data_IF_842402373788
#
_entry.id   IF_842402373788
#
_cell.length_a   1.000
_cell.length_b   1.000
_cell.length_c   1.000
_cell.angle_alpha   90.00
_cell.angle_beta   90.00
_cell.angle_gamma   90.00
#
_symmetry.space_group_name_H-M   'P 1'
#
loop_
_entity.id
_entity.type
_entity.pdbx_description
1 polymer ?
#
# COMPACT_ATOMS: atom_id res chain seq x y z
N UNK A 1 -7.01 -27.41 -9.41
CA UNK A 1 -6.05 -26.51 -9.86
C UNK A 1 -5.70 -25.38 -9.26
N UNK A 2 -6.95 -24.64 -9.14
CA UNK A 2 -6.71 -23.27 -8.32
C UNK A 2 -5.80 -23.30 -6.45
N UNK A 3 -6.58 -24.13 -6.17
CA UNK A 3 -5.44 -24.20 -4.67
C UNK A 3 -4.21 -24.50 -4.80
N UNK A 4 -3.71 -25.14 -6.18
CA UNK A 4 -1.83 -25.17 -6.39
C UNK A 4 -1.27 -24.28 -6.83
N UNK A 5 -2.06 -23.29 -7.48
CA UNK A 5 -1.46 -21.85 -7.93
C UNK A 5 -1.95 -20.81 -6.26
N UNK A 6 -2.57 -20.96 -5.61
CA UNK A 6 -3.06 -20.32 -4.64
C UNK A 6 -1.72 -20.51 -3.33
N UNK A 7 -0.94 -21.56 -3.44
CA UNK A 7 -0.33 -22.11 -2.48
C UNK A 7 1.04 -21.51 -2.93
N UNK A 8 1.26 -21.87 -4.45
CA UNK A 8 2.78 -21.76 -4.25
C UNK A 8 2.50 -19.96 -4.43
N UNK A 9 2.02 -19.34 -4.91
CA UNK A 9 1.55 -18.07 -4.81
C UNK A 9 2.01 -17.23 -3.27
N UNK A 10 1.16 -17.94 -2.67
CA UNK A 10 1.66 -17.78 -1.49
C UNK A 10 3.03 -18.25 -1.09
N UNK A 11 3.58 -18.98 -1.58
CA UNK A 11 5.32 -19.62 -0.76
C UNK A 11 5.98 -18.41 -1.26
N UNK A 12 5.93 -18.32 -3.12
CA UNK A 12 6.57 -16.95 -3.41
C UNK A 12 6.50 -15.56 -2.85
N UNK A 13 5.42 -15.33 -2.75
CA UNK A 13 5.02 -14.06 -1.72
C UNK A 13 6.01 -13.98 -0.45
N UNK A 14 6.26 -14.59 0.25
CA UNK A 14 6.77 -15.19 1.51
C UNK A 14 8.53 -14.89 1.32
N UNK A 15 8.58 -16.06 0.16
CA UNK A 15 10.58 -15.65 0.14
C UNK A 15 11.05 -14.63 -0.51
N UNK A 16 9.75 -13.40 -1.18
CA UNK A 16 10.00 -12.78 -2.35
C UNK A 16 10.36 -11.44 -0.88
N UNK A 17 9.04 -11.74 0.08
CA UNK A 17 9.38 -10.71 0.99
C UNK A 17 10.91 -11.06 2.16
N UNK A 18 11.22 -12.33 2.60
CA UNK A 18 12.32 -12.60 3.18
C UNK A 18 13.71 -11.58 1.99
N UNK A 19 13.85 -12.12 0.59
CA UNK A 19 14.58 -11.99 0.14
C UNK A 19 14.41 -9.87 0.06
N UNK A 20 13.70 -9.43 0.08
CA UNK A 20 13.48 -8.44 -0.19
C UNK A 20 13.76 -7.29 1.11
N UNK A 21 13.68 -8.20 2.39
CA UNK A 21 13.69 -7.47 3.41
C UNK A 21 15.49 -7.74 3.80
N UNK A 22 16.23 -9.08 3.94
CA UNK A 22 17.56 -9.24 3.82
C UNK A 22 18.15 -8.65 3.01
N UNK A 23 18.13 -8.19 1.79
CA UNK A 23 18.66 -7.77 0.48
C UNK A 23 18.98 -6.15 1.02
N UNK A 24 17.59 -5.73 1.74
CA UNK A 24 17.60 -4.31 1.59
C UNK A 24 18.38 -3.90 3.36
N UNK A 25 18.67 -5.11 4.32
CA UNK A 25 19.53 -4.62 5.43
C UNK A 25 20.72 -5.12 4.74
N UNK A 26 20.76 -6.00 3.94
CA UNK A 26 22.57 -5.77 3.37
C UNK A 26 22.69 -4.61 2.59
N UNK A 27 21.95 -3.77 1.83
CA UNK A 27 22.35 -2.63 1.32
C UNK A 27 22.43 -1.22 2.35
N UNK A 28 21.82 -1.34 3.00
CA UNK A 28 21.59 -0.85 4.62
C UNK A 28 22.99 -0.82 5.23
N UNK A 29 23.56 -1.69 5.28
CA UNK A 29 25.21 -2.41 6.06
C UNK A 29 26.06 -1.62 5.28
N UNK A 30 25.94 -1.69 3.25
CA UNK A 30 27.30 -1.69 2.64
C UNK A 30 27.05 0.01 2.75
N UNK A 31 25.63 0.64 2.51
CA UNK A 31 25.89 2.10 2.44
C UNK A 31 25.95 2.92 3.68
N UNK A 32 25.97 2.43 4.43
CA UNK A 32 25.86 3.54 6.29
C UNK A 32 24.70 3.82 6.33
N UNK A 33 23.55 3.13 5.87
CA UNK A 33 21.97 4.05 5.86
C UNK A 33 21.79 3.82 7.04
N UNK A 34 20.85 4.07 7.86
CA UNK A 34 19.91 3.52 8.67
C UNK A 34 18.84 3.02 8.61
N UNK A 35 18.73 1.53 8.68
CA UNK A 35 18.04 0.60 9.08
C UNK A 35 16.44 1.00 8.67
N UNK A 36 16.32 2.08 9.21
CA UNK A 36 15.15 2.52 9.37
C UNK A 36 14.32 3.59 7.85
N UNK A 37 15.48 3.74 7.48
CA UNK A 37 15.05 5.09 6.07
C UNK A 37 15.03 3.34 5.09
N UNK A 38 15.82 2.37 5.14
CA UNK A 38 15.11 1.18 4.06
C UNK A 38 13.96 0.35 4.67
N UNK A 39 13.78 0.03 5.66
CA UNK A 39 12.20 0.03 6.28
C UNK A 39 11.50 0.83 5.68
N UNK A 40 11.39 1.99 5.53
CA UNK A 40 10.02 3.15 5.17
C UNK A 40 10.32 3.36 3.94
N UNK A 41 11.94 3.12 3.13
CA UNK A 41 11.34 3.05 1.63
C UNK A 41 11.41 2.09 0.39
N UNK A 42 12.68 1.03 0.79
CA UNK A 42 12.42 0.26 -0.07
C UNK A 42 11.49 -1.08 0.48
N UNK A 43 11.71 -1.66 1.28
CA UNK A 43 10.26 -2.36 2.17
C UNK A 43 9.16 -2.21 2.11
N UNK A 44 9.16 -0.85 2.10
CA UNK A 44 7.30 -0.07 2.31
C UNK A 44 7.51 -0.28 0.89
N UNK A 45 7.73 0.35 -0.01
CA UNK A 45 7.87 0.07 -1.43
C UNK A 45 7.61 -1.14 -2.06
N UNK A 46 8.24 -1.89 -1.47
CA UNK A 46 7.82 -3.81 -2.27
C UNK A 46 6.81 -4.57 -1.16
N UNK A 47 6.08 -3.89 -0.25
CA UNK A 47 5.08 -4.50 0.26
C UNK A 47 3.81 -4.01 -0.61
N UNK A 48 3.84 -3.13 -1.18
CA UNK A 48 2.69 -1.99 -1.71
C UNK A 48 2.69 -2.33 -3.04
N UNK A 49 3.71 -3.20 -3.63
CA UNK A 49 4.21 -3.70 -5.36
C UNK A 49 2.80 -4.47 -5.86
N UNK A 50 2.50 -5.37 -5.08
CA UNK A 50 0.99 -6.00 -5.15
C UNK A 50 -0.18 -5.09 -5.88
N UNK A 51 -0.20 -4.09 -4.38
CA UNK A 51 -1.52 -3.00 -4.85
C UNK A 51 -1.43 -2.31 -5.76
N UNK A 52 -0.20 -1.78 -6.29
CA UNK A 52 0.42 -1.21 -7.36
C UNK A 52 -0.08 -1.20 -8.26
N UNK A 53 0.49 -3.40 -9.04
CA UNK A 53 0.31 -4.03 -9.93
C UNK A 53 -1.02 -3.78 -10.29
N UNK A 54 -1.95 -4.34 -9.37
CA UNK A 54 -3.60 -4.23 -9.30
C UNK A 54 -4.01 -3.17 -10.09
N UNK A 55 -3.52 -2.18 -9.65
CA UNK A 55 -4.76 -0.88 -9.47
C UNK A 55 -3.86 0.20 -11.39
N UNK A 56 -2.59 -0.44 -11.33
CA UNK A 56 -1.92 0.22 -12.86
C UNK A 56 -2.60 -0.73 -13.85
N UNK A 57 -2.68 -2.48 -13.34
CA UNK A 57 -3.22 -3.04 -14.41
C UNK A 57 -4.81 -2.76 -14.95
N UNK A 58 -5.55 -2.47 -13.61
CA UNK A 58 -6.94 -2.12 -13.11
C UNK A 58 -7.30 -1.06 -14.44
N UNK A 59 -6.38 -0.12 -14.26
CA UNK A 59 -6.51 1.28 -15.06
C UNK A 59 -6.71 1.38 -16.66
N UNK A 60 -5.63 0.49 -16.82
CA UNK A 60 -4.61 0.10 -17.94
C UNK A 60 -5.86 -0.76 -19.01
N UNK A 61 -6.71 -1.59 -18.22
CA UNK A 61 -7.91 -2.21 -18.90
C UNK A 61 -9.06 -1.01 -18.97
N UNK A 62 -9.30 0.04 -18.39
CA UNK A 62 -10.68 0.71 -18.52
C UNK A 62 -11.03 0.71 -17.15
N UNK A 63 -10.56 -0.36 -16.05
CA UNK A 63 -11.47 -0.57 -14.84
C UNK A 63 -10.87 0.02 -13.67
N UNK A 64 -11.53 1.93 -13.73
CA UNK A 64 -10.65 2.80 -12.79
C UNK A 64 -11.39 2.37 -11.26
N UNK A 65 -12.72 2.11 -10.96
CA UNK A 65 -13.12 1.73 -10.14
C UNK A 65 -12.64 0.32 -9.17
N UNK A 66 -11.73 -0.54 -9.87
CA UNK A 66 -10.97 -1.83 -9.83
C UNK A 66 -9.84 -0.86 -9.00
N UNK A 67 -9.10 -0.18 -9.86
CA UNK A 67 -8.06 0.46 -9.31
C UNK A 67 -8.18 1.65 -7.88
N UNK A 68 -9.10 2.26 -7.56
CA UNK A 68 -9.85 2.88 -6.66
C UNK A 68 -9.92 2.13 -5.33
N UNK A 69 -10.94 1.17 -5.76
CA UNK A 69 -11.50 0.01 -4.66
C UNK A 69 -9.95 -0.50 -4.11
N UNK A 70 -9.24 -0.96 -5.10
CA UNK A 70 -8.04 -1.72 -4.55
C UNK A 70 -6.92 -0.81 -3.75
N UNK A 71 -7.10 0.51 -3.74
CA UNK A 71 -5.93 1.89 -2.91
C UNK A 71 -6.64 1.69 -1.91
N UNK A 72 -8.24 2.36 -1.58
CA UNK A 72 -8.91 2.48 -0.70
C UNK A 72 -9.11 1.25 0.22
N UNK A 73 -9.41 0.29 -0.13
CA UNK A 73 -9.77 -1.32 0.37
C UNK A 73 -8.74 -1.57 1.26
N UNK A 74 -7.40 -1.40 0.49
CA UNK A 74 -6.16 -1.86 1.30
C UNK A 74 -5.42 -1.17 2.19
N UNK A 75 -5.81 0.14 1.63
CA UNK A 75 -5.53 1.22 3.46
C UNK A 75 -6.64 1.17 4.58
N UNK A 76 -8.20 0.53 4.03
CA UNK A 76 -8.68 0.53 5.07
C UNK A 76 -8.74 -0.70 5.59
N UNK A 77 -8.38 -1.77 5.02
CA UNK A 77 -7.60 -2.91 5.77
C UNK A 77 -6.26 -2.99 6.86
N UNK A 78 -5.39 -2.53 6.15
CA UNK A 78 -4.27 -1.82 6.79
C UNK A 78 -4.44 -1.49 7.93
N UNK A 79 -5.40 -0.28 8.12
CA UNK A 79 -5.47 0.54 9.79
C UNK A 79 -6.62 0.14 9.87
N UNK A 80 -7.52 -0.66 9.78
CA UNK A 80 -8.20 -1.45 10.85
C UNK A 80 -7.65 -2.64 11.32
N UNK A 81 -7.60 -3.45 10.64
CA UNK A 81 -6.82 -4.76 10.82
C UNK A 81 -5.91 -5.09 11.56
N UNK A 82 -4.69 -4.72 11.18
CA UNK A 82 -3.06 -4.44 10.96
C UNK A 82 -3.05 -3.84 12.42
N UNK A 83 -3.70 -2.49 12.84
CA UNK A 83 -3.36 -1.65 13.65
C UNK A 83 -4.00 -1.74 14.46
N UNK A 84 -5.53 -2.34 14.19
CA UNK A 84 -6.57 -2.84 14.92
C UNK A 84 -6.37 -4.26 15.81
N UNK A 85 -6.06 -5.17 15.33
CA UNK A 85 -5.17 -5.98 15.54
C UNK A 85 -4.18 -5.87 16.66
N UNK A 86 -3.27 -5.43 16.38
CA UNK A 86 -2.09 -4.66 16.94
C UNK A 86 -2.43 -4.28 18.66
N UNK A 87 -3.36 -3.02 18.36
CA UNK A 87 -3.37 -2.72 19.48
C UNK A 87 -4.11 -3.42 20.86
N UNK A 88 -4.71 -4.56 20.23
CA UNK A 88 -5.78 -5.93 21.18
C UNK A 88 -4.43 -6.35 21.82
N UNK A 89 -3.34 -6.60 21.38
CA UNK A 89 -2.39 -7.16 22.11
C UNK A 89 -0.66 -5.99 22.82
N UNK A 90 -1.04 -5.62 22.01
CA UNK A 90 0.46 -4.29 22.67
C UNK A 90 -0.20 -2.86 22.54
N UNK A 91 0.02 -2.00 23.13
CA UNK A 91 0.07 -0.55 23.68
C UNK A 91 0.79 0.13 21.82
N UNK A 92 -0.28 1.03 21.28
CA UNK A 92 0.92 1.87 20.16
C UNK A 92 0.68 2.97 20.50
N UNK A 93 2.49 3.44 20.74
CA UNK A 93 2.52 4.54 21.41
C UNK A 93 3.04 5.57 19.78
N UNK A 94 2.25 6.30 19.47
CA UNK A 94 2.01 7.55 18.58
C UNK A 94 3.09 8.36 18.85
N UNK A 95 3.80 8.66 18.16
CA UNK A 95 4.84 9.56 17.99
C UNK A 95 4.34 11.23 17.80
N UNK A 96 4.82 12.16 18.36
CA UNK A 96 4.33 13.39 17.63
C UNK A 96 5.00 13.77 16.43
N UNK A 97 5.28 13.07 15.85
CA UNK A 97 5.60 13.45 14.30
C UNK A 97 4.88 12.88 13.39
N UNK A 98 4.17 11.69 13.58
CA UNK A 98 3.00 11.19 13.39
C UNK A 98 2.00 11.35 13.28
N UNK A 99 1.81 12.23 14.28
CA UNK A 99 0.68 13.11 14.35
C UNK A 99 0.98 14.58 13.62
N UNK A 100 1.35 14.85 13.91
CA UNK A 100 2.15 16.45 12.82
C UNK A 100 2.08 16.04 11.66
N UNK A 101 3.03 15.17 11.30
CA UNK A 101 3.20 15.20 9.49
C UNK A 101 2.51 13.83 8.77
N UNK A 102 2.80 12.41 9.17
CA UNK A 102 2.44 11.43 8.81
C UNK A 102 0.60 11.39 8.62
N UNK A 103 -0.21 11.57 9.54
CA UNK A 103 -1.74 11.67 9.81
C UNK A 103 -2.02 12.89 8.79
N UNK A 104 -1.66 13.92 8.67
CA UNK A 104 -2.19 15.21 7.80
C UNK A 104 -1.85 14.94 6.60
N UNK A 105 -0.78 14.14 5.91
CA UNK A 105 -0.69 13.41 4.86
C UNK A 105 -1.37 12.52 4.11
N UNK A 106 -1.72 11.39 4.78
CA UNK A 106 -2.46 10.26 4.63
C UNK A 106 -3.99 10.64 4.38
N UNK A 107 -4.18 11.62 4.89
CA UNK A 107 -5.56 12.70 5.25
C UNK A 107 -5.27 13.24 3.55
N UNK A 108 -4.49 14.59 3.18
CA UNK A 108 -4.53 14.93 2.00
C UNK A 108 -4.55 14.66 1.02
N UNK A 109 -4.09 13.02 0.98
CA UNK A 109 -3.92 12.07 -0.37
C UNK A 109 -5.11 11.97 -0.43
N UNK A 110 -5.67 11.42 0.72
CA UNK A 110 -7.57 10.78 0.62
C UNK A 110 -7.67 11.73 -0.07
N UNK A 111 -8.07 12.84 0.08
CA UNK A 111 -8.92 13.70 0.04
C UNK A 111 -8.47 14.08 -1.34
N UNK A 112 -7.23 13.95 -2.02
CA UNK A 112 -6.84 14.44 -3.74
C UNK A 112 -7.45 13.48 -4.10
N UNK A 113 -6.76 12.05 -3.61
CA UNK A 113 -7.90 11.02 -4.53
C UNK A 113 -9.18 11.34 -4.60
N UNK A 114 -10.12 11.38 -3.74
CA UNK A 114 -11.56 11.58 -3.57
C UNK A 114 -11.96 12.37 -5.08
N UNK A 115 -11.23 13.63 -5.12
CA UNK A 115 -12.03 14.97 -5.93
C UNK A 115 -11.10 14.12 -7.36
N UNK A 116 -9.90 13.68 -7.25
CA UNK A 116 -9.53 13.03 -8.71
C UNK A 116 -10.92 12.35 -9.42
N UNK A 117 -11.12 11.84 -8.36
CA UNK A 117 -12.45 10.50 -8.93
C UNK A 117 -13.64 11.37 -8.80
N UNK A 118 -14.12 12.31 -8.44
CA UNK A 118 -15.10 13.40 -8.47
C UNK A 118 -15.24 13.91 -10.03
N UNK A 119 -13.94 14.20 -10.44
CA UNK A 119 -13.35 15.20 -11.62
C UNK A 119 -13.57 13.74 -12.82
N UNK A 120 -13.43 13.03 -12.45
CA UNK A 120 -13.46 11.50 -13.50
C UNK A 120 -14.87 11.23 -13.92
N UNK A 121 -15.77 11.00 -12.92
CA UNK A 121 -17.51 10.78 -12.44
C UNK A 121 -17.92 11.70 -13.51
N UNK A 122 -17.63 13.21 -12.95
CA UNK A 122 -18.44 14.38 -14.21
C UNK A 122 -18.09 14.55 -15.24
N UNK A 123 -16.54 13.98 -16.12
CA UNK A 123 -16.07 14.61 -17.56
C UNK A 123 -17.12 12.99 -18.30
N UNK A 124 -17.02 11.65 -17.10
CA UNK A 124 -17.70 10.59 -18.41
C UNK A 124 -18.93 10.87 -18.37
N UNK A 125 -19.80 11.44 -17.42
CA UNK A 125 -21.25 11.67 -17.23
C UNK A 125 -21.89 12.68 -18.37
N UNK A 126 -20.61 13.56 -18.69
CA UNK A 126 -20.72 14.72 -19.81
C UNK A 126 -20.80 14.61 -21.25
N UNK A 127 -20.12 13.28 -21.52
CA UNK A 127 -20.11 12.41 -22.51
C UNK A 127 -20.78 11.64 -23.19
N UNK A 128 -21.72 10.89 -22.07
CA UNK A 128 -23.13 10.30 -22.22
C UNK A 128 -24.20 11.06 -22.40
N UNK A 129 -24.27 12.29 -22.86
CA UNK A 129 -25.23 12.99 -23.55
C UNK A 129 -25.17 13.63 -24.99
#
# INVERSE_FOLDING_TARGET
>A
MNILFLIGGLILILLGANGLTDGSASVAKRFRIPPIVIGLTIVAFGTSAPELTVSVSSALKGSADIAIGNVVGSNIFNTLMIVGCTALFAPIVITRNTLRKEIPLCILSSIILLVCRSEEQRLNSSHSV
#
